data_IF_292626604825
#
_entry.id   IF_292626604825
#
_cell.length_a   1.000
_cell.length_b   1.000
_cell.length_c   1.000
_cell.angle_alpha   90.00
_cell.angle_beta   90.00
_cell.angle_gamma   90.00
#
_symmetry.space_group_name_H-M   'P 1'
#
loop_
_entity.id
_entity.type
_entity.pdbx_description
1 polymer ?
#
# COMPACT_ATOMS: atom_id res chain seq x y z
N UNK A 1 11.40 -16.06 -4.77
CA UNK A 1 11.44 -17.70 -4.59
C UNK A 1 12.08 -18.36 -4.25
N UNK A 2 13.39 -18.28 -4.04
CA UNK A 2 14.47 -18.90 -2.63
C UNK A 2 13.92 -18.99 -1.15
N UNK A 3 13.16 -17.57 -0.69
CA UNK A 3 12.56 -17.69 0.19
C UNK A 3 11.54 -18.69 0.56
N UNK A 4 10.87 -18.77 -0.61
CA UNK A 4 9.63 -19.54 -0.23
C UNK A 4 9.86 -21.03 -0.28
N UNK A 5 11.29 -21.82 -1.19
CA UNK A 5 11.79 -22.94 -0.69
C UNK A 5 12.13 -22.95 0.70
N UNK A 6 12.95 -22.63 1.14
CA UNK A 6 13.51 -22.05 2.88
C UNK A 6 12.40 -22.41 3.51
N UNK A 7 10.86 -21.44 3.32
CA UNK A 7 9.88 -21.76 4.41
C UNK A 7 9.40 -23.57 4.02
N UNK A 8 9.70 -23.92 3.01
CA UNK A 8 9.12 -25.65 2.94
C UNK A 8 10.34 -26.51 3.30
N UNK A 9 11.54 -26.20 2.72
CA UNK A 9 12.58 -26.92 3.62
C UNK A 9 12.58 -26.94 5.26
N UNK A 10 11.92 -25.89 5.47
CA UNK A 10 12.50 -25.93 7.39
C UNK A 10 10.97 -26.24 8.02
N UNK A 11 10.03 -26.15 7.13
CA UNK A 11 8.36 -27.29 7.12
C UNK A 11 7.62 -25.84 8.36
N UNK A 12 8.18 -24.85 7.67
CA UNK A 12 7.14 -23.63 8.65
C UNK A 12 5.63 -23.64 8.73
N UNK A 13 5.00 -24.60 7.56
CA UNK A 13 3.48 -24.60 7.32
C UNK A 13 3.42 -25.58 8.38
N UNK A 14 3.55 -26.81 9.03
CA UNK A 14 3.73 -27.44 10.18
C UNK A 14 3.72 -26.89 11.12
N UNK A 15 4.86 -26.39 11.51
CA UNK A 15 5.25 -25.24 12.60
C UNK A 15 4.08 -24.41 13.23
N UNK A 16 3.31 -23.70 12.61
CA UNK A 16 2.63 -22.53 12.27
C UNK A 16 1.07 -23.54 12.16
N UNK A 17 0.68 -24.96 12.33
CA UNK A 17 -0.52 -25.21 12.27
C UNK A 17 -0.20 -26.14 13.57
N UNK A 18 0.80 -26.40 13.81
CA UNK A 18 1.11 -26.35 15.53
C UNK A 18 1.00 -25.61 16.34
N UNK A 19 1.22 -24.37 16.22
CA UNK A 19 0.97 -23.34 16.93
C UNK A 19 -0.66 -23.08 17.30
N UNK A 20 -0.93 -23.13 16.04
CA UNK A 20 -2.44 -23.01 15.96
C UNK A 20 -3.23 -24.23 16.71
N UNK A 21 -2.72 -25.01 16.83
CA UNK A 21 -3.47 -26.39 17.41
C UNK A 21 -3.57 -26.07 19.25
N UNK A 22 -2.05 -25.76 19.25
CA UNK A 22 -2.15 -25.35 20.55
C UNK A 22 -2.40 -23.83 21.14
N UNK A 23 -3.35 -23.28 20.46
CA UNK A 23 -4.00 -21.83 21.07
C UNK A 23 -2.94 -20.74 20.80
N UNK A 24 -1.75 -21.18 20.19
CA UNK A 24 -0.84 -20.00 20.16
C UNK A 24 -0.94 -18.61 19.23
N UNK A 25 -1.27 -19.27 18.49
CA UNK A 25 -2.15 -18.31 16.67
C UNK A 25 -3.54 -18.75 16.47
N UNK A 26 -3.97 -18.09 16.02
CA UNK A 26 -5.78 -18.16 15.15
C UNK A 26 -5.90 -18.13 14.09
N UNK A 27 -5.17 -17.66 13.66
CA UNK A 27 -4.92 -17.65 11.97
C UNK A 27 -3.63 -18.08 11.18
N UNK A 28 -3.67 -17.61 9.94
CA UNK A 28 -2.15 -18.17 9.22
C UNK A 28 -2.28 -17.43 8.57
N UNK A 29 -0.96 -16.57 7.68
CA UNK A 29 -1.34 -15.75 6.58
C UNK A 29 0.51 -15.32 6.00
N UNK A 30 0.55 -14.57 5.12
CA UNK A 30 1.49 -14.15 4.56
C UNK A 30 1.26 -12.62 4.46
N UNK A 31 2.45 -11.95 4.39
CA UNK A 31 2.97 -11.03 3.47
C UNK A 31 3.42 -11.16 2.51
N UNK A 32 3.42 -10.40 1.24
CA UNK A 32 3.98 -10.60 -0.33
C UNK A 32 4.66 -9.31 -0.75
N UNK A 33 6.52 -9.15 -0.73
CA UNK A 33 6.90 -8.50 -2.00
C UNK A 33 7.28 -9.82 -2.51
N UNK A 34 6.89 -9.60 -4.14
CA UNK A 34 7.83 -10.36 -5.30
C UNK A 34 6.92 -10.16 -6.46
N UNK A 35 6.82 -10.63 -7.28
CA UNK A 35 6.40 -10.76 -8.97
C UNK A 35 4.87 -11.82 -8.58
N UNK A 36 3.55 -10.85 -9.49
CA UNK A 36 2.35 -12.09 -9.36
C UNK A 36 2.47 -13.12 -9.85
N UNK A 37 3.42 -14.03 -10.46
CA UNK A 37 3.85 -15.35 -10.70
C UNK A 37 4.20 -16.60 -9.43
N UNK A 38 5.19 -15.72 -8.53
CA UNK A 38 5.56 -16.04 -7.24
C UNK A 38 4.42 -16.10 -6.08
N UNK A 39 3.28 -15.01 -6.44
CA UNK A 39 2.25 -14.52 -5.44
C UNK A 39 1.11 -16.07 -5.59
N UNK A 40 1.03 -16.01 -7.05
CA UNK A 40 0.53 -17.38 -7.67
C UNK A 40 0.95 -18.42 -6.79
N UNK A 41 2.08 -19.21 -7.09
CA UNK A 41 2.29 -20.10 -6.07
C UNK A 41 2.21 -20.42 -4.94
N UNK A 42 2.67 -19.00 -4.12
CA UNK A 42 2.79 -19.57 -2.56
C UNK A 42 0.93 -19.37 -2.08
N UNK A 43 -0.08 -18.67 -2.75
CA UNK A 43 -1.16 -18.76 -2.58
C UNK A 43 -2.14 -19.64 -2.89
N UNK A 44 -1.37 -20.52 -3.67
CA UNK A 44 -2.04 -22.10 -4.24
C UNK A 44 -1.57 -23.37 -3.36
N UNK A 45 -0.26 -23.30 -2.36
CA UNK A 45 0.39 -24.12 -1.97
C UNK A 45 -0.07 -24.50 -0.64
N UNK A 46 -0.97 -23.36 0.26
CA UNK A 46 -1.64 -23.60 0.91
C UNK A 46 -3.62 -23.42 1.78
N UNK A 47 -3.88 -23.54 2.41
CA UNK A 47 -5.23 -22.93 2.63
C UNK A 47 -4.84 -21.76 3.63
N UNK A 48 -4.52 -20.78 3.55
CA UNK A 48 -4.42 -19.17 4.24
C UNK A 48 -5.27 -18.64 4.52
N UNK A 49 -5.39 -18.18 5.51
CA UNK A 49 -6.55 -17.41 6.53
C UNK A 49 -6.39 -15.98 5.49
N UNK A 50 -5.30 -15.12 5.41
CA UNK A 50 -5.35 -13.97 4.79
C UNK A 50 -3.64 -14.00 4.05
N UNK A 51 -3.62 -12.45 3.23
CA UNK A 51 -2.52 -12.32 2.92
C UNK A 51 -2.06 -10.92 2.97
N UNK A 52 -1.35 -10.54 2.87
CA UNK A 52 -1.00 -8.44 3.20
C UNK A 52 -0.19 -8.81 1.70
N UNK A 53 -0.61 -7.52 1.13
CA UNK A 53 -0.21 -7.15 0.02
C UNK A 53 -0.41 -5.40 -0.27
N UNK A 54 0.92 -4.85 -0.99
CA UNK A 54 0.71 -3.60 -0.93
C UNK A 54 -0.08 -3.49 -2.50
N UNK A 55 -1.23 -2.18 -2.00
CA UNK A 55 -2.17 -1.38 -3.17
C UNK A 55 -2.16 -0.16 -2.98
N UNK A 56 -2.35 0.96 -3.73
CA UNK A 56 -2.66 1.89 -4.00
C UNK A 56 -2.93 2.52 -5.62
N UNK A 57 -3.45 3.82 -5.97
CA UNK A 57 -3.94 3.84 -7.24
C UNK A 57 -2.48 3.83 -8.26
N UNK A 58 -1.03 4.23 -7.29
CA UNK A 58 -0.13 4.39 -8.01
C UNK A 58 0.62 2.58 -8.78
N UNK A 59 0.02 1.77 -7.67
CA UNK A 59 0.82 0.19 -7.48
C UNK A 59 -0.14 -0.46 -7.86
N UNK A 60 -1.11 -0.51 -8.79
CA UNK A 60 -2.05 -1.07 -9.29
C UNK A 60 -1.51 -2.68 -10.17
N UNK A 61 -0.46 -1.97 -10.71
CA UNK A 61 0.63 -3.05 -11.59
C UNK A 61 1.56 -3.59 -10.47
N UNK A 62 2.19 -3.17 -9.43
CA UNK A 62 3.07 -3.72 -8.77
C UNK A 62 2.83 -4.64 -7.73
N UNK A 63 4.39 -5.56 -7.45
CA UNK A 63 3.89 -6.99 -6.99
C UNK A 63 3.06 -7.65 -7.44
N UNK A 64 2.08 -8.20 -6.17
CA UNK A 64 1.01 -9.09 -6.46
C UNK A 64 -0.21 -8.31 -7.49
N UNK A 65 0.21 -6.92 -7.48
CA UNK A 65 -1.27 -6.82 -8.61
C UNK A 65 -2.35 -6.36 -8.32
N UNK A 66 -3.29 -6.19 -8.40
CA UNK A 66 -4.61 -6.04 -8.83
C UNK A 66 -5.16 -7.35 -8.68
N UNK A 67 -4.64 -8.16 -9.89
CA UNK A 67 -4.94 -9.82 -10.45
C UNK A 67 -4.30 -10.17 -8.97
N UNK A 68 -3.53 -10.25 -8.27
CA UNK A 68 -3.54 -11.18 -7.35
C UNK A 68 -4.35 -10.89 -6.21
N UNK A 69 -4.97 -9.37 -6.07
CA UNK A 69 -5.90 -9.11 -5.24
C UNK A 69 -7.40 -9.88 -5.58
N UNK A 70 -7.71 -9.61 -6.74
CA UNK A 70 -8.64 -10.63 -7.45
C UNK A 70 -8.43 -11.98 -6.71
N UNK A 71 -7.37 -12.71 -7.16
CA UNK A 71 -7.12 -13.88 -6.84
C UNK A 71 -7.32 -14.59 -5.09
N UNK A 72 -6.95 -13.58 -4.67
CA UNK A 72 -6.69 -13.89 -3.11
C UNK A 72 -8.35 -13.62 -3.05
N UNK A 73 -8.97 -13.02 -3.54
CA UNK A 73 -11.13 -12.69 -2.80
C UNK A 73 -11.15 -13.68 -3.98
N UNK A 74 -11.35 -14.17 -4.50
CA UNK A 74 -11.70 -15.43 -5.05
C UNK A 74 -11.35 -16.78 -4.44
N UNK A 75 -10.58 -16.69 -4.19
CA UNK A 75 -10.28 -17.55 -2.79
C UNK A 75 -11.14 -17.58 -1.74
N UNK A 76 -11.56 -16.60 -1.33
CA UNK A 76 -12.15 -16.25 -0.16
C UNK A 76 -11.35 -15.96 1.20
N UNK A 77 -9.93 -15.44 0.43
CA UNK A 77 -8.45 -15.37 1.25
C UNK A 77 -8.88 -14.01 1.48
N UNK A 78 -8.75 -13.48 3.37
CA UNK A 78 -8.65 -12.06 3.48
C UNK A 78 -7.73 -10.95 3.23
N UNK A 79 -8.35 -9.86 2.09
CA UNK A 79 -6.82 -9.50 1.84
C UNK A 79 -6.80 -8.15 2.39
N UNK A 80 -5.31 -7.93 3.51
CA UNK A 80 -4.91 -6.99 3.92
C UNK A 80 -4.63 -5.87 3.03
N UNK A 81 -4.16 -4.81 3.11
CA UNK A 81 -3.42 -3.54 2.37
C UNK A 81 -2.68 -3.05 3.01
N UNK A 82 -1.19 -2.91 3.10
CA UNK A 82 -0.33 -2.11 3.05
C UNK A 82 0.24 -1.40 2.58
N UNK A 83 0.81 0.28 2.40
CA UNK A 83 1.35 1.13 1.77
C UNK A 83 -0.28 1.60 1.09
N UNK A 84 -1.32 1.80 1.65
CA UNK A 84 -2.54 2.33 1.10
C UNK A 84 -2.18 3.70 0.63
N UNK A 85 -1.27 4.89 1.34
CA UNK A 85 -0.56 6.07 0.90
C UNK A 85 0.60 6.49 0.86
N UNK A 86 1.60 5.16 0.04
CA UNK A 86 2.85 4.66 -0.61
C UNK A 86 3.42 5.75 0.77
N UNK A 87 4.13 5.00 1.58
CA UNK A 87 4.77 6.35 2.53
C UNK A 87 4.23 7.50 2.62
N UNK A 88 3.48 8.04 2.71
CA UNK A 88 3.19 9.19 3.14
C UNK A 88 3.13 10.08 2.16
N UNK A 89 3.66 9.56 0.74
CA UNK A 89 3.65 10.22 -0.89
C UNK A 89 2.26 10.28 -1.03
N UNK A 90 1.34 9.80 -0.69
CA UNK A 90 -0.25 9.70 -1.62
C UNK A 90 -1.11 10.92 -0.47
N UNK A 91 -0.22 11.45 0.66
CA UNK A 91 -0.77 12.64 1.54
C UNK A 91 -0.29 14.40 1.22
N UNK A 92 0.81 14.05 -0.01
CA UNK A 92 1.16 15.33 -0.48
C UNK A 92 0.12 16.08 -1.07
N UNK A 93 0.44 17.52 -1.06
CA UNK A 93 -0.38 18.42 -1.64
C UNK A 93 0.10 19.85 -2.25
N UNK A 94 -0.23 19.99 -3.54
CA UNK A 94 0.06 21.12 -4.25
C UNK A 94 -1.21 21.65 -4.70
N UNK A 95 -0.75 22.90 -5.53
CA UNK A 95 -2.09 23.60 -6.37
C UNK A 95 -3.04 23.20 -7.40
N UNK A 96 -1.93 22.03 -8.03
CA UNK A 96 -2.60 21.17 -8.73
C UNK A 96 -4.09 19.93 -8.76
N UNK A 97 -3.12 19.74 -7.27
CA UNK A 97 -3.77 18.71 -6.65
C UNK A 97 -5.01 19.16 -5.81
N UNK A 98 -4.86 20.29 -5.23
CA UNK A 98 -5.93 21.19 -4.64
C UNK A 98 -6.64 21.74 -5.61
N UNK A 99 -6.25 22.10 -6.92
CA UNK A 99 -7.30 22.52 -8.14
C UNK A 99 -8.42 21.33 -8.83
N UNK A 100 -7.42 20.68 -8.41
CA UNK A 100 -8.96 18.77 -8.85
C UNK A 100 -9.42 18.24 -7.49
N UNK A 101 -8.96 18.40 -6.59
CA UNK A 101 -10.29 18.32 -5.25
C UNK A 101 -10.89 18.98 -4.77
N UNK A 102 -10.63 20.35 -5.31
CA UNK A 102 -11.67 21.26 -5.67
C UNK A 102 -12.79 21.58 -6.62
N UNK A 103 -12.29 20.79 -7.48
CA UNK A 103 -13.42 21.04 -8.58
C UNK A 103 -14.42 19.60 -8.46
N UNK A 104 -13.97 18.42 -7.63
CA UNK A 104 -15.00 17.69 -7.21
C UNK A 104 -16.09 17.45 -6.42
N UNK A 105 -17.28 16.89 -7.22
CA UNK A 105 -18.43 16.74 -6.46
C UNK A 105 -18.59 16.52 -5.42
N UNK A 106 -17.88 15.44 -4.70
CA UNK A 106 -17.29 15.57 -3.05
C UNK A 106 -16.78 15.80 -2.99
N UNK A 107 -16.62 16.65 -1.90
CA UNK A 107 -15.01 17.28 -0.55
C UNK A 107 -14.96 15.99 -0.05
N UNK A 108 -13.34 15.75 -0.42
CA UNK A 108 -12.59 15.16 0.65
C UNK A 108 -11.10 15.32 0.53
N UNK A 109 -10.25 14.70 1.76
CA UNK A 109 -9.30 15.43 1.75
C UNK A 109 -8.21 14.75 0.40
N UNK A 110 -6.98 14.75 0.41
CA UNK A 110 -6.43 14.08 -0.80
C UNK A 110 -6.05 12.34 0.23
N UNK A 111 -5.47 12.94 1.47
CA UNK A 111 -5.18 11.28 2.26
C UNK A 111 -6.75 10.50 1.90
N UNK A 112 -8.25 10.82 2.08
CA UNK A 112 -9.58 10.29 2.08
C UNK A 112 -9.59 9.98 0.62
N UNK A 113 -9.24 10.60 -0.51
CA UNK A 113 -9.83 10.28 -1.70
C UNK A 113 -8.55 8.75 -2.02
N UNK A 114 -7.22 8.89 -1.32
CA UNK A 114 -6.53 7.84 -1.70
C UNK A 114 -6.89 6.19 -0.76
N UNK A 115 -7.31 6.80 0.22
CA UNK A 115 -7.89 5.56 0.92
C UNK A 115 -9.50 5.07 0.56
N UNK A 116 -10.22 6.10 0.33
CA UNK A 116 -11.41 5.27 -0.76
C UNK A 116 -11.44 4.59 -1.72
N UNK A 117 -9.99 4.86 -2.65
CA UNK A 117 -9.80 4.39 -3.82
C UNK A 117 -9.56 3.00 -3.19
N UNK A 118 -8.42 2.64 -2.25
CA UNK A 118 -8.43 1.15 -1.76
C UNK A 118 -9.79 0.45 -1.49
N UNK A 119 -10.34 1.39 -0.43
CA UNK A 119 -11.94 0.82 0.09
C UNK A 119 -13.02 0.29 -1.13
N UNK A 120 -12.68 1.14 -1.66
CA UNK A 120 -13.55 0.44 -3.25
C UNK A 120 -13.60 -0.56 -4.10
N UNK A 121 -12.73 -1.22 -3.76
CA UNK A 121 -11.99 -2.57 -3.69
C UNK A 121 -13.01 -3.62 -2.96
N UNK A 122 -13.73 -4.73 -3.46
CA UNK A 122 -14.35 -5.79 -2.98
C UNK A 122 -13.92 -6.35 -1.81
N UNK A 123 -12.47 -6.83 -2.79
CA UNK A 123 -11.48 -7.71 -1.83
C UNK A 123 -10.69 -7.34 -0.69
N UNK A 124 -10.65 -6.09 -0.59
CA UNK A 124 -10.12 -5.43 0.71
C UNK A 124 -10.56 -5.72 1.67
N UNK A 125 -10.06 -6.12 2.59
CA UNK A 125 -10.48 -7.00 3.52
C UNK A 125 -10.22 -5.82 4.90
N UNK A 126 -9.14 -5.31 5.24
CA UNK A 126 -7.92 -4.58 5.67
C UNK A 126 -7.31 -3.44 5.29
N UNK A 127 -7.56 -2.35 5.55
CA UNK A 127 -6.55 -1.58 5.07
C UNK A 127 -5.20 -0.70 6.28
N UNK A 128 -3.61 -0.80 6.36
CA UNK A 128 -3.12 -0.75 7.14
C UNK A 128 -2.48 0.95 6.99
N UNK A 129 -3.01 1.50 7.38
CA UNK A 129 -2.98 3.56 7.41
C UNK A 129 -1.85 3.44 8.75
N UNK A 130 -0.46 4.01 8.42
CA UNK A 130 0.36 4.63 9.32
C UNK A 130 -0.29 6.12 9.37
N UNK A 131 -0.03 6.68 11.20
CA UNK A 131 -0.44 7.90 11.24
C UNK A 131 0.59 8.80 12.29
N UNK A 132 1.08 9.44 12.04
CA UNK A 132 2.45 10.56 13.07
C UNK A 132 1.30 11.30 14.27
N UNK A 133 0.04 11.76 14.45
CA UNK A 133 -0.35 12.37 15.02
C UNK A 133 -1.88 11.69 15.55
N UNK A 134 -2.47 12.55 16.35
CA UNK A 134 -3.85 11.68 16.90
C UNK A 134 -4.60 12.59 15.69
N UNK A 135 -4.76 13.40 15.38
CA UNK A 135 -5.56 14.18 14.35
C UNK A 135 -5.85 13.19 13.03
N UNK A 136 -4.78 13.08 12.46
CA UNK A 136 -4.80 11.99 11.64
C UNK A 136 -5.81 10.68 11.85
N UNK A 137 -5.79 10.28 13.30
CA UNK A 137 -5.74 8.89 14.01
C UNK A 137 -7.83 9.14 13.84
N UNK A 138 -7.77 10.71 13.84
CA UNK A 138 -9.28 10.91 14.02
C UNK A 138 -9.95 10.77 12.57
N UNK A 139 -9.07 11.56 11.51
CA UNK A 139 -9.62 11.72 10.27
C UNK A 139 -9.96 10.44 9.36
N UNK A 140 -8.89 9.54 9.58
CA UNK A 140 -8.82 7.94 9.11
C UNK A 140 -10.04 7.69 9.69
N UNK A 141 -10.19 7.38 11.06
CA UNK A 141 -11.41 6.98 11.68
C UNK A 141 -13.17 7.72 11.05
N UNK A 142 -12.92 8.59 10.59
CA UNK A 142 -14.30 9.22 10.15
C UNK A 142 -14.21 8.54 8.46
N UNK A 143 -13.15 8.56 8.21
CA UNK A 143 -12.39 8.16 6.40
C UNK A 143 -13.36 6.71 6.69
N UNK A 144 -12.71 5.97 7.33
CA UNK A 144 -13.00 4.19 7.49
C UNK A 144 -14.09 3.92 7.29
N UNK A 145 -15.29 4.90 8.03
CA UNK A 145 -16.86 4.71 8.81
C UNK A 145 -17.27 5.24 7.62
N UNK A 146 -17.22 5.70 6.59
CA UNK A 146 -17.76 6.47 5.19
C UNK A 146 -17.57 5.48 4.40
N UNK A 147 -16.44 4.17 4.37
CA UNK A 147 -16.06 3.86 3.25
C UNK A 147 -16.96 2.45 3.47
N UNK A 148 -16.84 1.97 1.86
CA UNK A 148 -17.79 0.99 1.14
C UNK A 148 -17.18 0.26 0.22
N UNK A 149 -17.36 -1.04 -0.11
CA UNK A 149 -16.89 -1.55 -1.41
C UNK A 149 -17.65 -0.94 -2.82
N UNK A 150 -17.40 -0.53 -3.95
CA UNK A 150 -18.02 -0.24 -4.96
C UNK A 150 -18.94 1.28 -4.81
N UNK A 151 -18.22 1.51 -3.74
CA UNK A 151 -19.05 3.53 -3.03
C UNK A 151 -18.46 4.65 -4.45
N UNK A 152 -17.14 4.65 -5.17
CA UNK A 152 -16.88 5.54 -5.76
C UNK A 152 -17.80 5.82 -7.14
N UNK A 153 -18.25 6.65 -7.62
CA UNK A 153 -19.23 7.02 -9.02
C UNK A 153 -17.99 7.33 -10.24
N UNK A 154 -18.24 6.92 -11.36
CA UNK A 154 -17.46 7.06 -12.38
C UNK A 154 -16.66 8.78 -12.39
N UNK A 155 -17.39 9.64 -11.67
CA UNK A 155 -16.81 10.68 -12.20
C UNK A 155 -15.63 10.94 -10.62
N UNK A 156 -15.95 10.28 -9.74
CA UNK A 156 -15.14 10.18 -8.50
C UNK A 156 -13.39 9.43 -8.79
N UNK A 157 -13.72 7.64 -9.43
CA UNK A 157 -12.87 7.07 -10.40
C UNK A 157 -11.89 8.28 -11.45
N UNK A 158 -12.59 9.01 -12.40
CA UNK A 158 -11.73 10.11 -12.72
C UNK A 158 -11.21 10.86 -12.31
N UNK A 159 -11.80 11.81 -11.20
CA UNK A 159 -10.64 12.82 -10.09
C UNK A 159 -9.59 11.73 -9.71
N UNK A 160 -9.82 10.47 -9.25
CA UNK A 160 -8.20 9.75 -8.88
C UNK A 160 -7.51 9.34 -10.63
N UNK A 161 -8.02 8.93 -11.52
CA UNK A 161 -7.03 9.02 -12.29
C UNK A 161 -6.42 10.29 -12.45
N UNK A 162 -6.79 11.58 -12.73
CA UNK A 162 -6.43 12.84 -13.05
C UNK A 162 -4.64 12.91 -11.60
N UNK A 163 -5.61 12.33 -10.04
CA UNK A 163 -4.45 12.66 -9.27
C UNK A 163 -3.30 11.98 -9.45
N UNK A 164 -3.80 10.54 -10.12
CA UNK A 164 -2.50 9.62 -10.21
C UNK A 164 -1.82 10.18 -11.37
N UNK A 165 -2.10 10.33 -12.37
CA UNK A 165 -1.28 11.24 -13.59
C UNK A 165 -0.12 12.13 -12.94
N UNK A 166 -1.02 13.22 -12.01
CA UNK A 166 0.29 14.34 -11.03
C UNK A 166 1.38 13.82 -10.39
N UNK A 167 0.78 12.71 -9.71
CA UNK A 167 1.43 12.11 -8.90
C UNK A 167 2.59 10.92 -9.09
N UNK A 168 2.35 10.53 -10.71
CA UNK A 168 3.58 9.77 -11.49
C UNK A 168 4.06 10.41 -12.09
N UNK A 169 3.57 11.90 -12.53
CA UNK A 169 4.61 13.04 -12.67
C UNK A 169 5.84 13.54 -11.46
N UNK A 170 5.09 13.34 -10.53
CA UNK A 170 5.99 14.08 -9.83
C UNK A 170 7.13 13.00 -8.87
N UNK A 171 6.73 12.10 -8.46
CA UNK A 171 7.31 10.39 -7.75
C UNK A 171 7.96 10.15 -8.77
N UNK A 172 9.59 10.12 -9.05
CA UNK A 172 10.25 9.30 -9.27
C UNK A 172 10.94 8.22 -8.95
N UNK A 173 11.06 8.04 -7.86
CA UNK A 173 11.57 6.76 -7.40
C UNK A 173 10.68 6.23 -6.36
N UNK A 174 10.34 4.70 -7.17
CA UNK A 174 9.31 4.02 -6.34
C UNK A 174 9.43 4.04 -4.74
N UNK A 175 10.47 4.86 -4.21
CA UNK A 175 10.61 4.46 -2.54
C UNK A 175 9.44 4.45 -1.74
N UNK A 176 9.11 3.55 -0.47
CA UNK A 176 8.13 4.09 0.20
C UNK A 176 8.64 4.28 1.75
N UNK A 177 9.73 4.19 1.97
CA UNK A 177 10.47 4.52 3.02
C UNK A 177 10.77 3.18 3.91
N UNK A 178 10.13 1.70 3.39
CA UNK A 178 10.42 1.24 4.59
C UNK A 178 11.64 0.67 5.17
N UNK A 179 12.71 0.94 4.44
CA UNK A 179 14.48 0.55 5.09
C UNK A 179 14.47 -0.40 4.79
N UNK A 180 13.72 -1.70 4.34
CA UNK A 180 14.52 -2.58 3.91
C UNK A 180 15.88 -2.45 3.13
N UNK A 181 16.23 -1.62 2.43
CA UNK A 181 17.52 -1.40 2.14
C UNK A 181 18.49 -0.73 2.98
N UNK A 182 18.09 -1.00 4.57
CA UNK A 182 19.36 -0.94 5.09
C UNK A 182 19.42 -1.60 6.12
N UNK A 183 21.07 -1.72 6.65
CA UNK A 183 21.88 -0.69 6.63
C UNK A 183 22.52 -1.34 5.28
N UNK A 184 22.94 -0.17 4.26
CA UNK A 184 23.91 -0.04 3.53
C UNK A 184 24.88 -0.51 4.00
N UNK A 185 25.65 -2.03 2.91
CA UNK A 185 26.99 -1.69 3.37
C UNK A 185 28.60 -0.94 3.02
N UNK A 186 27.81 -0.04 2.04
CA UNK A 186 28.64 1.20 1.97
C UNK A 186 28.15 2.66 2.63
N UNK A 187 27.61 2.06 3.62
CA UNK A 187 27.04 3.49 4.64
C UNK A 187 25.95 4.95 4.07
N UNK A 188 25.60 3.80 2.72
CA UNK A 188 24.51 5.07 2.35
C UNK A 188 23.60 5.13 2.75
N UNK A 189 22.50 6.15 2.56
CA UNK A 189 21.01 6.29 3.49
C UNK A 189 20.55 6.08 2.09
N UNK A 190 20.07 4.77 1.22
CA UNK A 190 19.82 5.12 0.05
C UNK A 190 18.03 5.69 0.13
N UNK A 191 17.27 5.40 1.59
CA UNK A 191 15.87 5.86 1.49
C UNK A 191 16.13 7.35 1.89
N UNK A 192 16.63 7.55 2.49
CA UNK A 192 16.82 9.26 2.31
C UNK A 192 17.38 9.81 0.96
N UNK A 193 18.22 9.11 -0.02
CA UNK A 193 18.44 9.85 -1.00
C UNK A 193 17.57 9.52 -2.49
N UNK A 194 16.69 8.63 -1.84
CA UNK A 194 15.38 8.46 -2.82
C UNK A 194 14.09 9.38 -2.25
N UNK A 195 13.92 9.74 -1.02
CA UNK A 195 13.42 10.91 -0.45
C UNK A 195 13.45 12.15 -1.64
N UNK A 196 15.11 12.38 -1.41
CA UNK A 196 15.77 13.90 -1.87
C UNK A 196 15.03 13.79 -3.21
N UNK A 197 15.65 12.84 -4.23
CA UNK A 197 14.97 13.49 -5.77
C UNK A 197 13.97 13.54 -5.39
N UNK A 198 12.58 12.66 -5.21
CA UNK A 198 11.10 12.96 -5.23
C UNK A 198 10.96 14.14 -4.71
N UNK A 199 11.23 15.09 -3.19
CA UNK A 199 11.64 16.12 -3.35
C UNK A 199 11.45 17.23 -4.29
N UNK A 200 13.10 17.15 -4.64
CA UNK A 200 13.33 17.60 -5.47
C UNK A 200 11.99 17.62 -6.87
N UNK A 201 11.98 16.50 -7.62
CA UNK A 201 10.69 16.52 -8.30
C UNK A 201 9.82 17.20 -8.56
N UNK A 202 9.33 17.21 -6.57
CA UNK A 202 7.92 17.66 -6.34
C UNK A 202 8.28 19.21 -6.57
N UNK A 203 8.92 19.99 -5.43
CA UNK A 203 9.48 21.07 -5.20
C UNK A 203 9.76 21.72 -6.69
N UNK A 204 10.30 21.17 -7.35
CA UNK A 204 11.62 21.90 -8.23
C UNK A 204 12.91 22.12 -8.24
N UNK A 205 13.19 22.17 -6.69
CA UNK A 205 14.38 22.32 -5.81
C UNK A 205 14.43 21.14 -4.38
N UNK A 206 15.82 21.64 -4.27
CA UNK A 206 16.19 20.71 -2.94
C UNK A 206 16.47 21.48 -1.54
N UNK A 207 16.56 22.87 -1.81
CA UNK A 207 16.76 23.94 -0.80
C UNK A 207 16.46 24.27 0.57
N UNK A 208 14.54 23.78 0.34
CA UNK A 208 14.12 23.73 1.22
C UNK A 208 14.73 22.51 2.79
N UNK A 209 14.79 21.72 1.70
CA UNK A 209 14.78 20.15 2.43
C UNK A 209 16.12 20.28 3.00
N UNK A 210 17.33 21.09 2.71
CA UNK A 210 18.92 21.34 3.39
C UNK A 210 18.90 21.87 4.80
N UNK A 211 18.14 23.13 4.77
CA UNK A 211 17.90 23.59 5.77
C UNK A 211 17.43 23.06 7.09
N UNK A 212 16.47 22.19 7.19
CA UNK A 212 16.39 21.48 8.04
C UNK A 212 17.56 20.67 8.74
#
# INVERSE_FOLDING_TARGET
KDKWEQIKELDLLKKMEQAKAKGKIKHIGFSFHGSYDAFIEIIDSYSWDMTQIQFNYLDINYQATLKGLDYAYSKGIAVVIMEPLRGGKLALSNKEIDDIINSAPVKRSVVDWALQFVWNHPGVSVVLSGMSNLQQVKENVINANNSNPNSLTEDELRIIDELKEIYSSKIKVPCTNCQYCMPCEQGVDIPENFNLINHAAWEGSVQEWLQD
#
